data_IF_646492977674
#
_entry.id   IF_646492977674
#
_cell.length_a   1.000
_cell.length_b   1.000
_cell.length_c   1.000
_cell.angle_alpha   90.00
_cell.angle_beta   90.00
_cell.angle_gamma   90.00
#
_symmetry.space_group_name_H-M   'P 1'
#
loop_
_entity.id
_entity.type
_entity.pdbx_description
1 polymer ?
#
# COMPACT_ATOMS: atom_id res chain seq x y z
N UNK A 1 18.60 -9.51 -7.30
CA UNK A 1 17.54 -9.96 -6.76
C UNK A 1 16.02 -9.62 -6.95
N UNK A 2 15.22 -10.06 -8.09
CA UNK A 2 13.67 -9.62 -8.17
C UNK A 2 13.10 -9.68 -7.41
N UNK A 3 12.00 -8.92 -6.70
CA UNK A 3 11.06 -9.37 -5.87
C UNK A 3 9.75 -8.98 -6.61
N UNK A 4 8.59 -9.05 -6.57
CA UNK A 4 7.15 -9.27 -7.03
C UNK A 4 6.76 -8.83 -5.91
N UNK A 5 5.90 -7.66 -5.60
CA UNK A 5 5.16 -6.93 -4.93
C UNK A 5 3.51 -6.56 -5.30
N UNK A 6 2.35 -7.74 -4.52
CA UNK A 6 1.03 -7.24 -5.10
C UNK A 6 0.91 -6.49 -4.29
N UNK A 7 0.17 -5.41 -4.94
CA UNK A 7 -0.11 -4.46 -3.91
C UNK A 7 0.81 -2.81 -4.69
N UNK A 8 0.16 -1.76 -4.49
CA UNK A 8 1.07 -0.58 -4.61
C UNK A 8 0.83 0.58 -3.78
N UNK A 9 0.23 0.42 -3.17
CA UNK A 9 -0.49 1.52 -2.05
C UNK A 9 0.55 2.15 -1.16
N UNK A 10 0.38 2.63 -0.28
CA UNK A 10 0.99 3.10 1.01
C UNK A 10 1.78 2.17 1.73
N UNK A 11 1.32 0.88 2.34
CA UNK A 11 2.06 -0.09 2.79
C UNK A 11 3.20 -0.69 2.27
N UNK A 12 2.21 -1.13 0.70
CA UNK A 12 3.43 -1.67 -0.19
C UNK A 12 4.65 -0.80 -0.42
N UNK A 13 4.31 0.69 -0.86
CA UNK A 13 5.34 1.28 -0.88
C UNK A 13 6.62 1.42 0.52
N UNK A 14 5.90 1.73 1.73
CA UNK A 14 7.49 1.57 2.51
C UNK A 14 8.02 -0.54 2.53
N UNK A 15 7.14 -1.04 1.41
CA UNK A 15 7.81 -2.12 1.32
C UNK A 15 9.05 -1.82 0.27
N UNK A 16 8.41 -1.50 -1.06
CA UNK A 16 9.23 -1.44 -1.85
C UNK A 16 10.45 -0.52 -1.38
N UNK A 17 10.18 0.49 -0.51
CA UNK A 17 11.28 1.40 0.00
C UNK A 17 12.21 0.96 0.56
N UNK A 18 12.03 0.07 1.36
CA UNK A 18 13.01 -0.77 2.22
C UNK A 18 13.58 -2.21 1.54
N UNK A 19 13.49 -2.62 0.28
CA UNK A 19 13.81 -3.17 -0.32
C UNK A 19 14.54 -2.75 -1.69
N UNK A 20 14.36 -1.59 -2.31
CA UNK A 20 14.98 -0.89 -2.93
C UNK A 20 16.28 -0.34 -2.21
N UNK A 21 16.35 -0.14 -1.20
CA UNK A 21 17.49 0.40 -0.24
C UNK A 21 18.57 -0.82 0.07
N UNK A 22 17.99 -1.43 -0.10
CA UNK A 22 18.30 -2.29 0.51
C UNK A 22 19.39 -3.55 -1.00
N UNK A 23 18.84 -2.52 -2.09
CA UNK A 23 19.74 -3.34 -3.36
C UNK A 23 18.65 -4.23 -4.30
N UNK A 24 17.50 -4.42 -3.68
CA UNK A 24 16.75 -5.07 -4.39
C UNK A 24 16.05 -4.59 -5.28
N UNK A 25 15.59 -5.30 -6.71
CA UNK A 25 14.70 -4.83 -7.72
C UNK A 25 13.59 -5.13 -7.65
N UNK A 26 12.58 -4.47 -7.65
CA UNK A 26 10.78 -4.32 -7.23
C UNK A 26 10.16 -4.20 -8.55
N UNK A 27 9.12 -4.83 -8.94
CA UNK A 27 8.14 -4.91 -9.29
C UNK A 27 6.96 -4.75 -8.57
N UNK A 28 5.70 -4.03 -9.00
CA UNK A 28 4.50 -3.70 -8.03
C UNK A 28 3.14 -3.90 -9.17
N UNK A 29 2.34 -4.78 -8.26
CA UNK A 29 1.41 -4.89 -9.38
C UNK A 29 0.28 -4.13 -8.41
N UNK A 30 -0.71 -3.55 -9.44
CA UNK A 30 -1.99 -2.87 -8.79
C UNK A 30 -3.09 -3.52 -9.41
N UNK A 31 -4.12 -2.33 -9.41
CA UNK A 31 -5.48 -2.70 -10.24
C UNK A 31 -5.25 -1.68 -11.12
N UNK A 32 -6.32 -1.53 -12.29
CA UNK A 32 -5.65 -0.28 -13.10
C UNK A 32 -6.39 0.65 -12.88
N UNK A 33 -7.58 0.95 -11.86
CA UNK A 33 -7.85 2.15 -11.40
C UNK A 33 -7.81 1.98 -9.65
N UNK A 34 -6.73 2.57 -9.49
CA UNK A 34 -6.10 2.41 -7.71
C UNK A 34 -6.87 2.97 -6.90
N UNK A 35 -6.97 2.74 -5.74
CA UNK A 35 -8.00 2.95 -4.72
C UNK A 35 -6.95 3.38 -3.20
N UNK A 36 -6.11 3.56 -3.37
CA UNK A 36 -5.16 4.37 -2.22
C UNK A 36 -5.63 5.28 -2.62
N UNK A 37 -5.97 5.91 -1.04
CA UNK A 37 -5.97 7.25 -0.93
C UNK A 37 -4.54 8.11 -0.24
N UNK A 38 -3.88 7.89 0.63
CA UNK A 38 -2.21 8.72 -0.16
C UNK A 38 -1.70 8.72 -0.83
N UNK A 39 -2.29 8.84 -1.80
CA UNK A 39 -1.82 8.79 -2.92
C UNK A 39 -0.32 9.68 -3.29
N UNK A 40 0.34 10.70 -2.58
CA UNK A 40 1.22 11.47 -2.72
C UNK A 40 2.85 11.00 -2.53
N UNK A 41 2.20 10.16 -1.55
CA UNK A 41 3.36 8.54 -0.55
C UNK A 41 3.05 6.95 -1.20
N UNK A 42 2.54 7.22 -2.22
CA UNK A 42 1.71 5.61 -2.95
C UNK A 42 2.52 5.29 -4.54
N UNK A 43 2.90 4.08 -4.22
CA UNK A 43 3.30 3.94 -6.23
C UNK A 43 2.63 3.64 -7.16
N UNK A 44 1.43 3.47 -6.54
CA UNK A 44 -0.06 2.95 -7.56
C UNK A 44 -0.05 4.14 -8.60
N UNK A 45 0.15 5.53 -7.67
CA UNK A 45 0.10 6.57 -8.47
C UNK A 45 0.65 6.33 -9.91
N UNK A 46 1.93 6.27 -10.42
CA UNK A 46 2.57 5.57 -11.25
C UNK A 46 1.61 5.01 -12.71
N UNK A 47 0.70 4.53 -12.14
CA UNK A 47 -0.47 3.71 -13.16
C UNK A 47 -1.11 5.16 -13.54
N UNK A 48 -1.53 6.17 -13.25
CA UNK A 48 -2.23 7.30 -13.64
C UNK A 48 -1.39 8.18 -14.17
N UNK A 49 -0.01 8.58 -13.95
CA UNK A 49 1.03 9.44 -13.88
C UNK A 49 2.03 9.04 -14.67
N UNK A 50 1.83 7.63 -15.13
CA UNK A 50 2.53 7.33 -15.43
C UNK A 50 4.35 7.12 -15.09
N UNK A 51 4.71 8.13 -14.01
CA UNK A 51 5.81 7.83 -12.95
C UNK A 51 5.63 8.81 -11.61
N UNK A 52 5.94 8.42 -10.80
CA UNK A 52 6.16 9.30 -9.71
C UNK A 52 7.03 9.19 -8.76
N UNK A 53 7.78 10.00 -7.84
CA UNK A 53 8.63 9.74 -6.99
C UNK A 53 8.54 10.15 -5.69
N UNK A 54 9.11 8.83 -4.96
CA UNK A 54 8.42 9.07 -2.96
C UNK A 54 10.10 8.69 -2.24
N UNK A 55 10.24 10.01 -1.22
CA UNK A 55 11.54 9.91 -0.85
C UNK A 55 12.42 9.40 -1.62
N UNK A 56 12.71 10.04 -2.66
CA UNK A 56 14.23 9.93 -3.35
C UNK A 56 14.33 8.56 -4.23
N UNK A 57 12.68 7.64 -4.11
CA UNK A 57 12.94 6.49 -5.13
C UNK A 57 12.19 6.67 -6.20
N UNK A 58 12.09 6.46 -7.28
CA UNK A 58 11.47 6.58 -8.72
C UNK A 58 10.42 5.07 -8.77
N UNK A 59 9.63 5.43 -8.70
CA UNK A 59 8.69 4.56 -9.79
C UNK A 59 7.94 5.03 -10.91
N UNK A 60 7.61 3.56 -11.98
CA UNK A 60 7.23 4.16 -13.24
C UNK A 60 6.01 2.80 -13.90
N UNK A 61 5.68 3.34 -14.78
CA UNK A 61 4.81 2.47 -14.95
C UNK A 61 5.39 1.39 -16.15
N UNK A 62 5.47 0.06 -16.50
CA UNK A 62 5.50 -0.27 -17.17
C UNK A 62 4.34 -1.22 -17.65
N UNK A 63 4.18 -1.65 -19.23
CA UNK A 63 3.17 -2.29 -19.65
C UNK A 63 3.31 -3.89 -20.11
N UNK A 64 4.64 -4.00 -20.23
CA UNK A 64 4.90 -5.62 -20.21
C UNK A 64 6.18 -5.77 -19.52
N UNK A 65 6.47 -7.58 -18.90
CA UNK A 65 7.39 -8.12 -17.99
C UNK A 65 8.83 -7.50 -18.36
N UNK A 66 8.90 -7.17 -19.67
CA UNK A 66 10.61 -6.75 -20.55
C UNK A 66 10.59 -5.12 -20.20
N UNK A 67 9.92 -4.26 -20.17
CA UNK A 67 9.63 -3.12 -19.76
C UNK A 67 9.81 -2.88 -18.13
N UNK A 68 9.11 -4.02 -17.50
CA UNK A 68 9.44 -3.86 -16.18
C UNK A 68 10.67 -4.23 -15.65
N UNK A 69 11.76 -5.00 -16.13
CA UNK A 69 12.59 -5.53 -15.69
C UNK A 69 13.54 -4.27 -16.37
N UNK A 70 13.54 -3.81 -17.60
CA UNK A 70 14.75 -2.70 -17.89
C UNK A 70 14.42 -1.70 -16.56
N UNK A 71 13.15 -1.19 -16.74
CA UNK A 71 13.38 0.07 -15.36
C UNK A 71 13.45 -0.77 -13.81
N UNK A 72 13.70 -1.77 -13.63
CA UNK A 72 14.14 -2.28 -12.55
C UNK A 72 15.81 -2.07 -12.64
N UNK A 73 16.39 -3.05 -13.45
CA UNK A 73 17.77 -2.59 -13.96
C UNK A 73 18.33 -1.26 -14.10
N UNK A 74 17.46 -0.58 -14.39
CA UNK A 74 17.91 1.11 -14.13
C UNK A 74 17.72 1.90 -12.81
N UNK A 75 17.62 0.57 -11.83
CA UNK A 75 17.32 1.17 -10.54
C UNK A 75 16.18 1.57 -9.73
N UNK A 76 15.24 1.94 -10.89
CA UNK A 76 13.45 1.90 -10.12
C UNK A 76 12.79 1.28 -10.19
N UNK A 77 11.70 1.54 -9.65
CA UNK A 77 10.77 0.42 -9.20
C UNK A 77 9.76 0.75 -10.48
N UNK A 78 9.25 -0.52 -10.98
CA UNK A 78 8.31 -0.63 -11.76
C UNK A 78 7.11 -0.96 -11.31
N UNK A 79 5.92 -0.40 -12.12
CA UNK A 79 4.74 -0.45 -11.43
C UNK A 79 3.55 -0.97 -12.63
N UNK A 80 3.01 -2.69 -12.26
CA UNK A 80 2.18 -3.05 -13.79
C UNK A 80 0.62 -2.85 -13.07
N UNK A 81 0.06 -3.09 -14.38
CA UNK A 81 -1.48 -3.04 -13.77
C UNK A 81 -1.62 -4.40 -14.43
N UNK A 82 -1.25 -5.24 -13.06
CA UNK A 82 -1.94 -7.40 -13.12
C UNK A 82 -1.67 -7.32 -12.06
N UNK A 83 -3.59 -7.59 -11.64
CA UNK A 83 -3.75 -7.43 -10.51
C UNK A 83 -4.52 -8.94 -10.56
N UNK A 84 -3.72 -10.31 -11.26
CA UNK A 84 -4.14 -11.38 -10.84
C UNK A 84 -2.55 -11.90 -11.40
N UNK A 85 -1.36 -11.26 -11.01
CA UNK A 85 -0.05 -11.49 -11.03
C UNK A 85 0.62 -12.81 -12.18
N UNK A 86 -0.42 -12.07 -13.58
CA UNK A 86 0.31 -12.89 -14.42
C UNK A 86 1.32 -13.14 -15.05
N UNK A 87 1.79 -11.56 -14.59
CA UNK A 87 3.28 -11.68 -14.97
C UNK A 87 4.25 -12.50 -14.53
N UNK A 88 3.86 -13.14 -13.37
CA UNK A 88 5.24 -14.13 -12.28
C UNK A 88 5.71 -14.97 -13.49
N UNK A 89 4.76 -15.89 -14.53
CA UNK A 89 5.06 -16.84 -15.62
C UNK A 89 6.65 -16.51 -16.06
N UNK A 90 6.80 -15.14 -16.71
CA UNK A 90 7.67 -14.35 -17.69
C UNK A 90 9.06 -14.09 -16.12
N UNK A 91 8.33 -12.98 -15.03
CA UNK A 91 9.60 -12.42 -14.62
C UNK A 91 9.99 -13.69 -13.68
N UNK A 92 9.57 -14.62 -13.18
CA UNK A 92 10.18 -15.34 -12.35
C UNK A 92 10.35 -14.75 -10.75
N UNK A 93 10.14 -14.30 -10.04
CA UNK A 93 10.86 -13.21 -9.55
C UNK A 93 11.27 -14.23 -8.39
N UNK A 94 12.72 -13.74 -7.40
CA UNK A 94 12.94 -15.01 -6.63
C UNK A 94 11.82 -14.95 -4.91
N UNK A 95 11.06 -13.58 -4.81
CA UNK A 95 9.97 -13.48 -4.46
C UNK A 95 8.91 -12.75 -4.59
N UNK A 96 7.81 -13.15 -3.61
CA UNK A 96 6.63 -12.49 -3.92
C UNK A 96 6.03 -12.36 -2.64
N UNK A 97 5.86 -10.84 -2.45
CA UNK A 97 5.33 -10.27 -0.98
C UNK A 97 3.48 -9.39 -1.83
N UNK A 98 2.63 -10.35 -0.83
CA UNK A 98 1.49 -9.80 -0.97
C UNK A 98 1.29 -8.53 0.31
N UNK A 99 1.22 -7.67 -0.20
CA UNK A 99 1.23 -6.26 0.70
C UNK A 99 -0.32 -5.31 -0.25
N UNK A 100 -1.14 -6.46 -0.51
CA UNK A 100 -2.52 -6.04 -1.03
C UNK A 100 -3.61 -5.60 0.23
N UNK A 101 -3.25 -5.77 1.57
CA UNK A 101 -4.02 -6.01 2.56
C UNK A 101 -5.66 -5.69 2.67
N UNK A 102 -5.67 -6.71 1.59
CA UNK A 102 -7.39 -6.84 1.68
C UNK A 102 -7.47 -7.63 2.42
N UNK A 103 -7.12 -7.83 3.94
CA UNK A 103 -7.57 -8.47 5.12
C UNK A 103 -7.82 -10.27 5.13
N UNK A 104 -8.12 -10.24 3.88
CA UNK A 104 -8.25 -12.23 3.65
C UNK A 104 -7.53 -12.78 2.16
N UNK A 105 -7.30 -13.73 2.28
CA UNK A 105 -6.54 -14.10 0.77
C UNK A 105 -7.51 -14.11 -0.54
N UNK A 106 -6.90 -13.46 -1.44
CA UNK A 106 -7.40 -13.19 -2.86
C UNK A 106 -6.42 -13.86 -3.98
N UNK A 107 -5.76 -15.05 -3.49
CA UNK A 107 -5.07 -15.92 -4.49
C UNK A 107 -3.58 -15.84 -4.38
N UNK A 108 -3.53 -15.68 -3.16
CA UNK A 108 -1.50 -15.50 -2.74
C UNK A 108 -1.60 -17.01 -2.43
N UNK A 109 -0.60 -18.28 -2.83
CA UNK A 109 -0.34 -19.26 -2.68
C UNK A 109 1.15 -19.18 -2.45
N UNK A 110 1.44 -20.42 -1.77
CA UNK A 110 3.25 -20.71 -1.47
C UNK A 110 3.72 -20.79 -2.68
N UNK A 111 3.60 -21.21 -3.69
CA UNK A 111 3.78 -22.06 -5.22
C UNK A 111 4.42 -20.27 -6.30
N UNK A 112 3.82 -19.41 -5.62
CA UNK A 112 4.15 -17.93 -6.28
C UNK A 112 5.67 -17.91 -6.67
N UNK A 113 5.88 -17.83 -5.92
CA UNK A 113 7.73 -18.28 -5.93
C UNK A 113 8.76 -18.91 -4.81
N UNK A 114 9.89 -18.88 -5.08
CA UNK A 114 10.48 -19.61 -4.42
C UNK A 114 10.73 -19.25 -2.51
N UNK A 115 9.93 -17.86 -2.42
CA UNK A 115 9.30 -17.46 -1.03
C UNK A 115 8.28 -16.35 -1.31
N UNK A 116 7.60 -17.20 -0.82
CA UNK A 116 6.05 -16.14 -0.57
C UNK A 116 6.17 -15.69 0.77
N UNK A 117 6.10 -14.08 1.34
CA UNK A 117 5.86 -13.31 2.31
C UNK A 117 4.52 -12.64 1.92
N UNK A 118 3.88 -12.64 3.02
CA UNK A 118 2.02 -11.94 3.03
C UNK A 118 2.14 -10.57 3.80
N UNK A 119 1.36 -9.60 3.81
CA UNK A 119 1.63 -8.51 4.66
C UNK A 119 0.28 -8.41 5.80
N UNK A 120 -0.02 -8.83 6.58
CA UNK A 120 -1.26 -8.69 7.94
C UNK A 120 -1.94 -9.15 8.09
N UNK A 121 -3.19 -9.20 7.92
CA UNK A 121 -4.39 -10.36 8.48
C UNK A 121 -4.74 -10.85 7.18
N UNK A 122 -5.63 -12.19 7.40
CA UNK A 122 -5.98 -12.89 6.10
C UNK A 122 -5.25 -14.14 5.56
N UNK A 123 -4.01 -13.96 6.58
CA UNK A 123 -2.76 -15.14 5.81
C UNK A 123 -2.43 -15.82 7.16
N UNK A 124 -2.06 -17.21 7.13
CA UNK A 124 -1.73 -18.00 8.09
C UNK A 124 -0.42 -18.61 7.35
N UNK A 125 0.70 -18.69 8.34
CA UNK A 125 2.01 -19.21 7.87
C UNK A 125 2.54 -20.85 8.92
N UNK A 126 2.55 -21.45 7.74
CA UNK A 126 3.29 -21.69 6.48
C UNK A 126 1.99 -22.46 5.89
N UNK A 127 0.46 -21.75 5.81
CA UNK A 127 -0.22 -22.48 4.93
C UNK A 127 -0.43 -21.44 3.69
N UNK A 128 -0.43 -20.52 3.68
CA UNK A 128 -0.55 -19.81 2.95
C UNK A 128 0.25 -18.97 1.92
N UNK A 129 1.30 -18.78 3.42
CA UNK A 129 2.82 -18.67 2.65
C UNK A 129 3.64 -18.71 3.36
N UNK A 130 5.14 -18.55 3.59
CA UNK A 130 6.05 -18.92 4.16
C UNK A 130 6.67 -18.26 5.69
N UNK A 131 6.15 -16.97 5.38
CA UNK A 131 5.94 -15.98 6.61
C UNK A 131 4.57 -14.86 6.50
N UNK A 132 4.23 -14.46 7.23
CA UNK A 132 3.29 -13.18 7.25
C UNK A 132 3.98 -12.08 8.44
N UNK A 133 3.41 -10.69 8.24
CA UNK A 133 4.57 -9.46 8.77
C UNK A 133 3.50 -8.86 9.20
N UNK A 134 3.35 -8.37 10.91
CA UNK A 134 2.45 -8.22 11.34
C UNK A 134 2.23 -6.79 11.05
N UNK A 135 1.12 -6.19 11.17
CA UNK A 135 0.36 -4.86 10.85
C UNK A 135 -0.21 -3.72 11.51
N UNK A 136 -0.91 -5.03 12.78
CA UNK A 136 -1.20 -3.93 13.97
C UNK A 136 -0.39 -3.16 14.92
N UNK A 137 -0.86 -1.82 14.70
CA UNK A 137 0.38 -0.79 15.60
C UNK A 137 0.23 -1.87 17.19
N UNK A 138 1.07 -1.16 17.43
CA UNK A 138 1.33 -1.98 18.67
C UNK A 138 3.24 -2.70 19.10
N UNK A 139 3.13 -3.77 20.19
CA UNK A 139 4.95 -3.86 20.23
C UNK A 139 4.90 -5.41 19.46
N UNK A 140 3.80 -5.50 18.49
CA UNK A 140 4.87 -6.33 17.56
C UNK A 140 4.59 -6.20 16.10
N UNK A 141 4.64 -4.93 15.97
CA UNK A 141 4.30 -4.42 14.91
C UNK A 141 5.59 -4.44 13.61
N UNK A 142 5.68 -5.23 12.58
CA UNK A 142 6.44 -5.28 11.94
C UNK A 142 7.05 -6.74 11.79
N UNK A 143 6.97 -7.51 13.17
CA UNK A 143 7.70 -8.72 13.22
C UNK A 143 7.12 -10.07 12.09
N UNK A 144 8.04 -10.66 12.10
CA UNK A 144 7.66 -11.50 10.70
C UNK A 144 7.32 -13.18 11.85
N UNK A 145 5.95 -13.64 11.50
CA UNK A 145 5.79 -14.92 11.51
C UNK A 145 5.81 -15.79 11.11
N UNK A 146 6.33 -17.06 11.21
CA UNK A 146 6.80 -18.11 10.26
C UNK A 146 5.60 -19.19 10.56
N UNK A 147 4.74 -19.01 11.83
CA UNK A 147 4.09 -20.21 12.15
C UNK A 147 2.74 -19.51 13.01
N UNK A 148 1.42 -19.60 12.52
CA UNK A 148 0.49 -18.63 12.52
C UNK A 148 -0.26 -17.38 12.02
N UNK A 149 -0.86 -16.67 12.34
CA UNK A 149 -1.48 -15.62 11.26
C UNK A 149 -0.78 -14.26 12.80
N UNK A 150 -1.13 -13.45 11.84
CA UNK A 150 -1.26 -12.19 12.52
C UNK A 150 -1.91 -11.89 13.30
N UNK A 151 -2.07 -10.70 13.98
CA UNK A 151 -3.34 -10.10 15.02
C UNK A 151 -4.35 -9.71 14.14
N UNK A 152 -6.34 -10.36 14.10
CA UNK A 152 -7.05 -9.91 13.25
C UNK A 152 -7.50 -8.36 12.99
N UNK A 153 -7.60 -8.14 11.82
CA UNK A 153 -8.64 -6.95 11.25
C UNK A 153 -9.60 -6.26 12.69
N UNK A 154 -9.37 -5.32 13.27
CA UNK A 154 -10.67 -5.14 14.00
C UNK A 154 -11.35 -4.00 13.50
N UNK A 155 -11.15 -3.59 12.34
CA UNK A 155 -11.60 -2.17 11.24
C UNK A 155 -11.83 -1.10 12.32
N UNK A 156 -11.17 -1.06 13.29
CA UNK A 156 -10.44 0.07 13.96
C UNK A 156 -9.22 0.89 13.52
N UNK A 157 -9.17 2.34 12.96
CA UNK A 157 -7.80 2.52 12.37
C UNK A 157 -7.14 3.21 13.73
N UNK A 158 -5.63 2.73 13.50
CA UNK A 158 -5.07 3.34 15.01
C UNK A 158 -5.33 4.88 15.24
N UNK A 159 -5.44 5.28 16.10
CA UNK A 159 -5.09 6.89 17.07
C UNK A 159 -4.12 7.71 16.55
N UNK A 160 -4.24 8.94 16.54
CA UNK A 160 -3.58 10.19 15.90
C UNK A 160 -4.06 11.10 16.43
N UNK A 161 -3.02 11.56 17.87
CA UNK A 161 -3.91 12.70 18.42
C UNK A 161 -5.04 12.59 19.29
N UNK A 162 -5.51 11.25 19.20
CA UNK A 162 -6.73 11.04 20.09
C UNK A 162 -7.51 10.89 19.23
N UNK A 163 -7.79 10.69 17.82
CA UNK A 163 -8.71 10.24 17.12
C UNK A 163 -8.74 8.93 16.44
N UNK A 164 -9.54 8.28 16.38
CA UNK A 164 -9.31 6.96 15.64
C UNK A 164 -10.49 6.46 14.46
N UNK A 165 -11.83 6.51 14.46
CA UNK A 165 -12.36 6.55 13.15
C UNK A 165 -12.84 7.97 12.41
N UNK A 166 -12.64 8.82 13.24
CA UNK A 166 -13.36 10.19 13.15
C UNK A 166 -12.46 10.61 12.43
N UNK A 167 -11.45 10.65 11.89
CA UNK A 167 -10.28 10.66 11.02
C UNK A 167 -10.70 9.71 9.62
N UNK A 168 -11.50 8.74 9.58
CA UNK A 168 -11.46 8.48 8.34
C UNK A 168 -12.67 8.55 7.85
N UNK A 169 -12.91 9.29 6.81
CA UNK A 169 -14.16 9.77 5.86
C UNK A 169 -14.57 8.62 4.59
N UNK A 170 -15.89 8.54 4.92
CA UNK A 170 -16.30 6.94 4.11
C UNK A 170 -16.87 7.66 3.33
N UNK A 171 -17.90 6.68 2.01
CA UNK A 171 -18.62 7.44 1.31
C UNK A 171 -19.94 7.40 1.84
N UNK A 172 -20.99 8.20 2.01
CA UNK A 172 -22.55 7.75 2.70
C UNK A 172 -23.27 7.27 1.10
N UNK A 173 -23.01 6.98 0.36
CA UNK A 173 -23.60 6.71 -0.98
C UNK A 173 -22.74 6.00 -2.16
N UNK A 174 -22.91 5.10 -2.88
CA UNK A 174 -22.92 4.79 -3.80
C UNK A 174 -22.67 6.15 -5.29
N UNK A 175 -21.81 5.95 -6.34
CA UNK A 175 -21.79 7.17 -6.90
C UNK A 175 -19.88 7.22 -7.38
N UNK A 176 -19.72 7.96 -8.08
CA UNK A 176 -18.28 8.68 -8.87
C UNK A 176 -17.83 9.40 -7.93
N UNK A 177 -17.13 9.08 -7.56
CA UNK A 177 -16.10 10.26 -6.26
C UNK A 177 -15.53 11.58 -6.77
N UNK A 178 -16.10 12.74 -6.54
CA UNK A 178 -15.46 13.76 -6.61
C UNK A 178 -14.94 14.34 -5.98
N UNK A 179 -13.75 15.78 -6.11
CA UNK A 179 -13.38 16.57 -4.81
C UNK A 179 -12.72 17.57 -5.61
N UNK A 180 -12.49 18.45 -5.02
CA UNK A 180 -12.28 20.11 -5.51
C UNK A 180 -11.01 20.33 -4.71
N UNK A 181 -11.36 19.68 -3.68
CA UNK A 181 -9.44 19.63 -2.84
C UNK A 181 -8.62 18.43 -3.23
N UNK A 182 -7.56 18.78 -2.51
CA UNK A 182 -6.34 18.69 -2.54
C UNK A 182 -5.97 17.96 -1.51
N UNK A 183 -5.02 17.16 -1.40
CA UNK A 183 -3.83 16.24 -0.61
C UNK A 183 -2.99 17.10 -0.02
N UNK A 184 -2.67 17.65 1.27
CA UNK A 184 -2.40 18.76 1.76
C UNK A 184 -3.19 20.08 2.39
N UNK A 185 -4.35 19.96 1.86
CA UNK A 185 -5.51 21.06 2.56
C UNK A 185 -5.61 20.63 3.86
N UNK A 186 -5.76 22.47 4.40
CA UNK A 186 -6.08 22.34 6.04
C UNK A 186 -7.77 22.25 5.68
N UNK A 187 -8.43 21.79 6.52
CA UNK A 187 -10.02 21.25 6.95
C UNK A 187 -10.52 21.35 8.21
N UNK A 188 -11.60 21.96 8.46
CA UNK A 188 -12.05 22.10 9.31
C UNK A 188 -13.62 21.46 9.34
N UNK A 189 -13.80 20.81 10.96
CA UNK A 189 -14.97 19.57 11.20
C UNK A 189 -16.37 20.55 10.43
N UNK A 190 -17.07 19.86 9.77
CA UNK A 190 -17.98 20.17 8.60
C UNK A 190 -17.81 20.37 7.23
N UNK A 191 -16.84 20.56 6.94
CA UNK A 191 -16.27 21.06 5.57
C UNK A 191 -16.42 19.66 4.56
N UNK A 192 -17.07 20.02 3.81
CA UNK A 192 -17.36 18.96 2.09
C UNK A 192 -15.63 18.59 2.07
N UNK A 193 -15.72 17.03 1.74
CA UNK A 193 -13.99 17.05 1.30
C UNK A 193 -14.48 16.35 -0.15
N UNK A 194 -15.54 15.84 -0.56
CA UNK A 194 -15.60 15.42 -1.79
C UNK A 194 -17.43 14.85 -2.04
N UNK A 195 -17.64 14.82 -3.01
CA UNK A 195 -18.90 14.06 -3.09
C UNK A 195 -18.91 12.16 -3.65
N UNK A 196 -20.06 11.88 -3.56
CA UNK A 196 -20.43 10.32 -4.17
C UNK A 196 -21.59 10.54 -5.06
N UNK A 197 -21.32 11.18 -6.47
CA UNK A 197 -22.05 11.89 -7.40
C UNK A 197 -22.33 13.46 -6.84
N UNK A 198 -23.53 13.42 -5.88
CA UNK A 198 -24.61 14.44 -5.80
C UNK A 198 -24.05 14.29 -4.28
N UNK A 199 -24.03 13.36 -3.46
CA UNK A 199 -24.25 13.00 -2.11
C UNK A 199 -22.68 13.56 -1.23
N UNK A 200 -22.83 14.78 -0.63
CA UNK A 200 -21.84 15.14 0.16
C UNK A 200 -20.94 14.15 1.35
N UNK A 201 -19.69 14.37 1.15
CA UNK A 201 -19.02 14.13 2.61
C UNK A 201 -18.53 15.02 3.26
N UNK A 202 -18.50 15.34 4.46
CA UNK A 202 -17.87 16.31 5.52
C UNK A 202 -16.80 15.45 6.59
N UNK A 203 -15.63 16.05 6.61
CA UNK A 203 -15.21 15.82 7.77
C UNK A 203 -15.34 16.21 8.90
N UNK A 204 -15.13 15.26 10.23
CA UNK A 204 -15.39 15.18 11.35
C UNK A 204 -14.51 15.79 12.47
N UNK A 205 -13.54 15.93 12.27
CA UNK A 205 -12.13 16.51 12.70
C UNK A 205 -11.91 17.61 12.03
N UNK A 206 -10.80 18.85 12.98
CA UNK A 206 -9.76 19.48 12.22
C UNK A 206 -8.40 18.80 11.71
N UNK A 207 -7.98 19.21 10.71
CA UNK A 207 -6.80 18.83 10.58
C UNK A 207 -6.34 19.06 9.19
N UNK A 208 -5.26 18.13 8.85
CA UNK A 208 -4.38 18.63 7.03
C UNK A 208 -5.31 17.11 6.06
N UNK A 209 -5.89 17.46 5.35
CA UNK A 209 -6.50 16.12 4.30
C UNK A 209 -5.14 15.26 3.89
N UNK A 210 -4.74 14.24 4.86
CA UNK A 210 -3.83 13.12 4.25
C UNK A 210 -4.04 12.35 3.13
N UNK A 211 -5.02 11.98 3.25
CA UNK A 211 -5.23 11.00 1.90
C UNK A 211 -7.10 11.89 1.07
N UNK A 212 -6.73 11.44 -0.19
CA UNK A 212 -7.54 11.69 -0.45
C UNK A 212 -8.47 10.97 -1.71
N UNK A 213 -9.18 10.38 -2.33
CA UNK A 213 -9.29 9.07 -3.65
C UNK A 213 -8.87 10.20 -4.67
N UNK A 214 -8.55 9.28 -5.79
CA UNK A 214 -8.57 10.09 -7.25
C UNK A 214 -10.16 10.75 -7.45
N UNK A 215 -10.63 11.31 -8.06
CA UNK A 215 -11.48 11.91 -8.73
C UNK A 215 -12.06 10.49 -10.17
N UNK A 216 -13.31 10.66 -10.20
CA UNK A 216 -13.91 9.39 -11.28
C UNK A 216 -13.60 8.22 -10.59
N UNK A 217 -12.88 7.86 -9.34
CA UNK A 217 -13.32 6.50 -8.96
C UNK A 217 -14.82 6.13 -8.38
N UNK A 218 -15.09 4.94 -9.06
CA UNK A 218 -16.51 4.21 -8.53
C UNK A 218 -16.13 4.15 -7.11
N UNK A 219 -17.09 4.49 -6.11
CA UNK A 219 -17.42 3.71 -4.94
C UNK A 219 -18.94 3.43 -4.06
N UNK A 220 -18.51 2.84 -3.11
CA UNK A 220 -20.23 2.41 -2.48
C UNK A 220 -20.27 2.97 -1.13
N UNK A 221 -21.56 3.20 -0.80
CA UNK A 221 -21.65 3.28 0.63
C UNK A 221 -20.55 2.55 1.93
N UNK A 222 -20.26 3.35 2.36
CA UNK A 222 -18.98 2.91 3.46
C UNK A 222 -17.33 2.59 2.79
N UNK A 223 -17.61 3.01 1.66
CA UNK A 223 -15.95 3.37 0.77
C UNK A 223 -15.24 4.46 1.11
N UNK A 224 -14.18 3.79 1.67
CA UNK A 224 -13.06 4.63 2.30
C UNK A 224 -12.18 5.88 0.96
N UNK A 225 -12.75 6.91 1.57
CA UNK A 225 -12.56 8.24 0.05
C UNK A 225 -11.73 9.34 0.86
N UNK A 226 -11.32 9.37 2.10
CA UNK A 226 -10.47 10.79 2.71
C UNK A 226 -10.13 9.97 3.91
N UNK A 227 -9.05 10.75 4.22
CA UNK A 227 -7.97 11.09 5.70
C UNK A 227 -7.65 12.03 6.80
N UNK A 228 -7.60 12.27 7.22
CA UNK A 228 -7.69 13.73 8.24
C UNK A 228 -5.96 13.50 8.86
N UNK A 229 -5.36 14.13 9.01
CA UNK A 229 -4.38 14.16 10.12
C UNK A 229 -4.56 15.35 10.64
N UNK A 230 -5.38 15.16 12.71
CA UNK A 230 -5.43 16.06 13.27
C UNK A 230 -4.40 16.96 14.13
N UNK A 231 -3.17 16.25 13.55
CA UNK A 231 -1.82 17.17 14.19
C UNK A 231 -2.01 18.21 12.96
N UNK A 232 -2.26 18.59 11.86
CA UNK A 232 -2.23 19.75 11.10
C UNK A 232 -1.14 19.72 10.55
N UNK A 233 0.41 18.87 10.38
CA UNK A 233 1.50 19.01 9.61
C UNK A 233 1.07 18.67 8.50
N UNK A 234 1.28 19.53 7.53
CA UNK A 234 1.34 19.27 5.93
C UNK A 234 2.42 18.40 5.02
N UNK A 235 3.62 18.24 6.26
CA UNK A 235 4.47 17.80 5.61
C UNK A 235 4.60 16.32 5.64
N UNK A 236 3.81 15.76 6.80
CA UNK A 236 3.52 14.43 6.53
C UNK A 236 2.52 13.71 5.51
N UNK A 237 2.45 14.36 4.69
CA UNK A 237 1.91 13.93 3.04
C UNK A 237 3.39 13.49 2.60
N UNK A 238 4.14 13.73 2.86
CA UNK A 238 5.42 13.81 1.58
C UNK A 238 6.49 12.33 1.88
N UNK A 239 5.80 11.74 3.44
CA UNK A 239 6.25 10.69 3.79
C UNK A 239 5.91 9.19 4.24
N UNK A 240 6.67 8.38 3.96
CA UNK A 240 6.11 7.04 4.45
C UNK A 240 5.82 6.93 5.87
N UNK A 241 4.47 6.47 5.94
CA UNK A 241 4.52 6.30 7.30
C UNK A 241 5.28 5.05 8.41
N UNK A 242 5.35 5.88 9.57
CA UNK A 242 6.11 4.76 10.50
C UNK A 242 6.12 3.24 10.23
N UNK A 243 4.40 3.24 10.14
CA UNK A 243 3.95 2.05 9.80
C UNK A 243 4.46 1.41 8.76
N UNK A 244 4.61 1.90 7.83
CA UNK A 244 4.34 1.36 6.25
C UNK A 244 6.21 1.04 6.46
N UNK A 245 6.91 2.09 7.28
CA UNK A 245 8.32 1.73 7.15
C UNK A 245 8.68 0.65 8.09
N UNK A 246 8.34 0.16 9.50
CA UNK A 246 8.21 -1.17 10.22
C UNK A 246 8.16 -2.40 9.64
N UNK A 247 7.16 -2.17 8.51
CA UNK A 247 6.22 -3.65 7.44
C UNK A 247 7.21 -3.86 6.97
N UNK A 248 8.06 -2.74 5.85
CA UNK A 248 9.01 -3.27 5.30
C UNK A 248 10.05 -3.68 5.79
N UNK A 249 10.21 -3.21 6.55
CA UNK A 249 11.57 -3.64 7.53
C UNK A 249 11.39 -5.25 7.69
N UNK A 250 10.02 -5.16 8.74
CA UNK A 250 9.52 -7.26 8.66
C UNK A 250 9.78 -7.98 7.17
N UNK A 251 9.32 -7.20 6.06
CA UNK A 251 9.50 -7.88 5.12
C UNK A 251 10.84 -8.24 4.58
N UNK A 252 11.92 -7.15 4.88
CA UNK A 252 13.24 -7.34 4.38
C UNK A 252 13.53 -8.50 5.75
N UNK A 253 13.17 -8.33 6.80
CA UNK A 253 14.01 -9.89 7.65
C UNK A 253 13.42 -11.46 7.07
N UNK A 254 12.19 -10.94 6.91
CA UNK A 254 11.79 -12.19 5.93
C UNK A 254 12.34 -12.47 4.43
N UNK A 255 12.08 -11.75 3.74
CA UNK A 255 13.16 -11.94 2.77
C UNK A 255 14.80 -12.49 3.20
N UNK A 256 15.55 -11.74 3.78
CA UNK A 256 17.02 -12.29 4.43
C UNK A 256 16.61 -13.49 4.80
N UNK A 257 15.63 -14.30 5.47
CA UNK A 257 15.64 -15.28 6.35
C UNK A 257 15.10 -16.73 5.33
N UNK A 258 14.07 -16.21 4.22
CA UNK A 258 13.91 -17.58 3.59
C UNK A 258 14.51 -17.33 1.96
N UNK A 259 15.20 -16.61 2.25
CA UNK A 259 16.49 -16.43 0.74
C UNK A 259 17.36 -16.60 1.35
N UNK A 260 19.04 -16.77 0.15
CA UNK A 260 20.06 -16.37 0.43
C UNK A 260 20.37 -14.79 0.36
N UNK A 261 20.02 -13.99 0.30
CA UNK A 261 20.46 -12.82 -0.09
C UNK A 261 21.77 -11.85 0.32
N UNK A 262 21.07 -12.52 1.81
CA UNK A 262 22.64 -12.06 2.89
C UNK A 262 23.50 -13.17 2.98
N UNK A 263 23.52 -14.33 2.29
CA UNK A 263 24.58 -15.10 2.13
C UNK A 263 25.66 -15.01 0.95
N UNK A 264 26.54 -14.02 1.36
CA UNK A 264 27.45 -14.32 -0.04
C UNK A 264 28.44 -15.84 -0.37
#
# INVERSE_FOLDING_TARGET
MLVYVRGAGDIATGVAARLVRAGVSVVMADIAVPTCIRRTISFCEAIRLGEVQVEGIRARLAQTPAEALAITEAGDVAVVVDPQAKMLDELKPAAVVDAILAKRNLGTTRDMAPAVIAVGPGFTAPVDCDAVVETMRGHFLGRVITQGSPQPNTGVPGVIAGYGKERVIHSPAAGVFRSDRAIGDIVSAGDVIGYADDTPMCTQIDGCLRGLLANGVQVTEGFKCADVDPRGDTSYINYISDKATSVGGGVLEALAMLTDIFRG
#
